data_IF_335794950581
#
_entry.id   IF_335794950581
#
_cell.length_a   1.000
_cell.length_b   1.000
_cell.length_c   1.000
_cell.angle_alpha   90.00
_cell.angle_beta   90.00
_cell.angle_gamma   90.00
#
_symmetry.space_group_name_H-M   'P 1'
#
loop_
_entity.id
_entity.type
_entity.pdbx_description
1 polymer ?
#
# COMPACT_ATOMS: atom_id res chain seq x y z
N UNK A 1 -17.68 5.83 -3.20
CA UNK A 1 -17.14 4.32 -4.29
C UNK A 1 -17.02 3.66 -3.72
N UNK A 2 -16.77 2.94 -2.37
CA UNK A 2 -16.88 1.46 -1.63
C UNK A 2 -18.53 1.05 -1.99
N UNK A 3 -19.32 2.58 -1.79
CA UNK A 3 -20.89 2.39 -1.69
C UNK A 3 -21.14 1.57 -3.22
N UNK A 4 -20.71 1.79 -4.31
CA UNK A 4 -20.21 1.75 -5.68
C UNK A 4 -20.32 0.25 -5.91
N UNK A 5 -19.76 -0.87 -5.30
CA UNK A 5 -18.85 -2.26 -5.75
C UNK A 5 -20.28 -3.05 -5.38
N UNK A 6 -20.28 -4.13 -6.26
CA UNK A 6 -21.39 -5.28 -6.59
C UNK A 6 -21.27 -5.93 -4.52
N UNK A 7 -22.26 -6.35 -4.31
CA UNK A 7 -22.28 -7.41 -3.10
C UNK A 7 -20.79 -8.19 -3.51
N UNK A 8 -20.93 -8.99 -4.17
CA UNK A 8 -20.15 -10.20 -4.18
C UNK A 8 -18.28 -10.19 -3.56
N UNK A 9 -17.77 -8.48 -4.81
CA UNK A 9 -16.93 -7.99 -4.46
C UNK A 9 -16.90 -7.68 -3.08
N UNK A 10 -17.99 -6.55 -2.08
CA UNK A 10 -17.76 -6.48 -0.66
C UNK A 10 -17.83 -7.63 -0.05
N UNK A 11 -18.13 -8.70 -0.37
CA UNK A 11 -18.15 -10.34 0.34
C UNK A 11 -16.58 -10.57 0.71
N UNK A 12 -16.30 -10.42 -0.99
CA UNK A 12 -14.86 -10.83 -0.98
C UNK A 12 -13.39 -10.03 -0.44
N UNK A 13 -14.08 -8.41 -0.22
CA UNK A 13 -12.96 -7.58 0.52
C UNK A 13 -13.43 -8.28 2.33
N UNK A 14 -14.56 -8.38 2.59
CA UNK A 14 -15.11 -8.63 4.11
C UNK A 14 -14.04 -10.16 4.55
N UNK A 15 -14.43 -10.78 3.63
CA UNK A 15 -13.50 -12.38 3.83
C UNK A 15 -12.01 -11.76 4.07
N UNK A 16 -11.34 -10.87 2.73
CA UNK A 16 -9.55 -11.16 3.22
C UNK A 16 -9.31 -9.83 4.47
N UNK A 17 -10.60 -8.73 4.89
CA UNK A 17 -10.34 -8.02 6.09
C UNK A 17 -10.37 -9.14 7.60
N UNK A 18 -11.02 -10.25 7.15
CA UNK A 18 -11.41 -11.18 8.50
C UNK A 18 -10.36 -12.14 8.49
N UNK A 19 -10.16 -12.66 7.54
CA UNK A 19 -8.52 -13.21 7.14
C UNK A 19 -7.40 -12.34 7.68
N UNK A 20 -7.33 -10.98 7.81
CA UNK A 20 -6.42 -10.64 7.88
C UNK A 20 -6.40 -10.02 9.33
N UNK A 21 -7.13 -9.99 10.31
CA UNK A 21 -7.76 -9.61 10.96
C UNK A 21 -7.24 -10.63 12.40
N UNK A 22 -7.42 -12.52 11.79
CA UNK A 22 -7.28 -13.47 12.65
C UNK A 22 -5.37 -13.55 12.26
N UNK A 23 -4.83 -13.23 11.55
CA UNK A 23 -3.57 -13.14 11.69
C UNK A 23 -2.96 -11.77 12.94
N UNK A 24 -3.30 -10.88 12.54
CA UNK A 24 -2.79 -9.71 13.26
C UNK A 24 -2.92 -10.22 14.41
N UNK A 25 -4.81 -10.70 15.15
CA UNK A 25 -4.75 -11.01 16.38
C UNK A 25 -4.03 -12.31 16.96
N UNK A 26 -3.69 -12.86 16.27
CA UNK A 26 -2.40 -13.99 16.98
C UNK A 26 -1.29 -13.54 17.35
N UNK A 27 -0.63 -12.40 16.72
CA UNK A 27 0.69 -12.07 17.42
C UNK A 27 0.51 -10.75 18.44
N UNK A 28 -0.80 -10.01 18.94
CA UNK A 28 -0.72 -9.49 20.10
C UNK A 28 -1.32 -10.28 21.26
N UNK A 29 -1.19 -9.21 22.42
CA UNK A 29 -1.55 -9.88 23.76
C UNK A 29 -3.31 -9.88 23.99
N UNK A 30 -3.75 -10.91 24.85
CA UNK A 30 -5.22 -11.29 24.81
C UNK A 30 -6.27 -9.81 25.31
N UNK A 31 -5.42 -8.92 25.33
CA UNK A 31 -5.95 -7.67 26.09
C UNK A 31 -6.41 -6.70 24.78
N UNK A 32 -5.75 -7.03 23.35
CA UNK A 32 -5.19 -5.96 22.91
C UNK A 32 -6.12 -6.85 21.51
N UNK A 33 -6.03 -8.33 21.41
CA UNK A 33 -7.02 -8.79 20.63
C UNK A 33 -8.06 -8.54 20.87
N UNK A 34 -9.23 -8.70 21.82
CA UNK A 34 -10.26 -8.28 22.14
C UNK A 34 -11.07 -7.39 21.82
N UNK A 35 -9.69 -6.37 21.67
CA UNK A 35 -10.61 -4.79 21.21
C UNK A 35 -10.25 -4.47 19.84
N UNK A 36 -9.37 -5.19 18.72
CA UNK A 36 -9.45 -5.88 17.68
C UNK A 36 -10.74 -5.91 17.18
N UNK A 37 -11.32 -5.27 16.63
CA UNK A 37 -13.06 -5.51 15.59
C UNK A 37 -12.82 -5.01 13.87
N UNK A 38 -11.27 -4.30 13.73
CA UNK A 38 -11.31 -4.51 12.43
C UNK A 38 -9.54 -4.61 11.70
N UNK A 39 -9.09 -5.51 11.37
CA UNK A 39 -7.97 -5.28 10.50
C UNK A 39 -6.96 -4.19 11.00
N UNK A 40 -5.90 -3.96 11.40
CA UNK A 40 -4.86 -2.94 11.01
C UNK A 40 -4.75 -2.22 9.39
N UNK A 41 -4.28 -2.93 9.14
CA UNK A 41 -5.02 -2.97 7.74
C UNK A 41 -5.33 -3.77 6.88
N UNK A 42 -6.62 -3.02 6.63
CA UNK A 42 -7.98 -3.60 5.78
C UNK A 42 -7.45 -3.22 4.78
N UNK A 43 -8.56 -3.77 3.59
CA UNK A 43 -8.18 -3.59 2.35
C UNK A 43 -8.46 -1.99 1.95
N UNK A 44 -9.32 -1.80 1.96
CA UNK A 44 -9.70 0.31 2.63
C UNK A 44 -8.34 0.63 3.07
N UNK A 45 -7.71 0.50 4.43
CA UNK A 45 -6.73 1.35 4.71
C UNK A 45 -5.81 0.95 3.59
N UNK A 46 -5.06 0.06 2.67
CA UNK A 46 -4.34 -0.17 2.27
C UNK A 46 -4.34 1.14 0.90
N UNK A 47 -5.62 0.91 0.68
CA UNK A 47 -6.18 2.30 -0.59
C UNK A 47 -5.95 3.65 0.59
N UNK A 48 -6.48 3.98 1.45
CA UNK A 48 -6.16 5.06 1.83
C UNK A 48 -4.52 5.11 2.34
N UNK A 49 -3.99 4.33 2.62
CA UNK A 49 -2.59 4.77 3.18
C UNK A 49 -1.54 4.73 1.31
N UNK A 50 -1.96 4.19 0.67
CA UNK A 50 -1.45 4.56 -0.78
C UNK A 50 -2.05 6.17 -1.45
N UNK A 51 -3.59 6.12 -1.22
CA UNK A 51 -3.66 7.46 -1.59
C UNK A 51 -2.97 8.78 -1.11
N UNK A 52 -2.97 8.85 0.52
CA UNK A 52 -2.46 9.73 1.13
C UNK A 52 -0.62 9.51 0.71
N UNK A 53 -0.10 8.64 0.24
CA UNK A 53 1.16 8.80 -0.16
C UNK A 53 1.39 9.35 -1.33
N UNK A 54 0.69 9.36 -2.45
CA UNK A 54 0.64 9.61 -3.89
C UNK A 54 0.47 11.31 -3.75
N UNK A 55 -0.88 11.38 -2.64
CA UNK A 55 -1.18 13.07 -3.01
C UNK A 55 -0.12 13.72 -2.31
N UNK A 56 0.95 12.99 -1.51
CA UNK A 56 2.30 13.54 -0.58
C UNK A 56 3.32 14.05 -1.83
N UNK A 57 3.54 12.81 -2.63
CA UNK A 57 4.61 13.06 -3.28
C UNK A 57 4.07 13.76 -4.40
N UNK A 58 2.94 14.02 -5.03
CA UNK A 58 2.12 15.11 -5.89
C UNK A 58 3.40 16.31 -6.04
N UNK A 59 2.96 17.40 -4.78
CA UNK A 59 2.94 18.31 -4.87
C UNK A 59 4.97 18.39 -5.17
N UNK A 60 5.49 17.22 -4.85
CA UNK A 60 7.12 17.72 -4.57
C UNK A 60 7.14 17.98 -2.65
N UNK A 61 7.74 17.05 -2.13
CA UNK A 61 7.87 17.76 -0.90
C UNK A 61 8.69 19.04 -0.22
N UNK A 62 7.89 20.01 0.17
CA UNK A 62 8.47 20.88 0.80
C UNK A 62 9.31 21.02 1.40
N UNK A 63 10.93 21.48 1.45
CA UNK A 63 12.20 21.35 2.63
C UNK A 63 11.96 21.25 3.54
N UNK A 64 10.64 21.84 4.16
CA UNK A 64 10.10 21.65 5.57
C UNK A 64 9.39 20.87 6.27
N UNK A 65 8.82 19.82 4.69
CA UNK A 65 7.59 18.37 4.89
C UNK A 65 8.81 17.29 5.62
N UNK A 66 9.00 17.38 6.59
CA UNK A 66 9.19 15.76 7.45
C UNK A 66 8.17 14.33 6.76
N UNK A 67 9.22 13.31 6.12
CA UNK A 67 8.57 12.21 6.05
C UNK A 67 9.52 11.51 5.99
N UNK A 68 9.15 10.37 7.10
CA UNK A 68 10.01 9.35 8.00
C UNK A 68 10.54 8.01 6.46
N UNK A 69 11.52 7.96 6.43
CA UNK A 69 11.42 6.84 5.26
C UNK A 69 11.17 5.51 5.43
N UNK A 70 11.14 5.03 6.99
CA UNK A 70 10.16 4.30 7.44
C UNK A 70 9.03 3.87 6.86
N UNK A 71 7.85 5.25 7.20
CA UNK A 71 7.23 5.49 6.77
C UNK A 71 6.74 5.34 5.01
N UNK A 72 7.51 5.43 4.41
CA UNK A 72 7.81 5.66 3.11
C UNK A 72 7.79 3.69 2.39
N UNK A 73 8.72 3.18 3.24
CA UNK A 73 8.62 1.72 3.30
C UNK A 73 7.53 0.99 3.28
N UNK A 74 7.21 1.55 4.80
CA UNK A 74 5.25 0.58 5.07
C UNK A 74 4.38 0.89 4.09
N UNK A 75 4.18 1.97 3.04
CA UNK A 75 3.46 2.55 2.16
C UNK A 75 3.75 1.38 0.78
N UNK A 76 5.31 1.32 0.44
CA UNK A 76 5.58 0.55 -0.47
C UNK A 76 5.11 -1.04 -0.13
N UNK A 77 5.46 -1.72 0.57
CA UNK A 77 4.97 -2.84 1.40
C UNK A 77 3.84 -3.00 1.65
N UNK A 78 2.91 -2.06 2.24
CA UNK A 78 1.40 -1.95 2.27
C UNK A 78 0.76 -2.11 0.71
N UNK A 79 1.54 -1.83 -0.47
CA UNK A 79 1.05 -1.36 -1.92
C UNK A 79 1.25 -2.95 -2.15
N UNK A 80 2.68 -3.59 -1.93
CA UNK A 80 2.97 -5.07 -2.43
C UNK A 80 1.51 -6.10 -2.13
N UNK A 81 0.98 -5.76 -0.67
CA UNK A 81 0.26 -6.40 0.42
C UNK A 81 -1.20 -5.66 -0.55
N UNK A 82 -1.11 -5.01 -1.07
CA UNK A 82 -2.61 -4.50 -1.79
C UNK A 82 -2.47 -4.79 -3.22
N UNK A 83 -1.72 -5.20 -4.10
CA UNK A 83 -0.95 -6.09 -4.95
C UNK A 83 -2.28 -7.68 -5.31
N UNK A 84 -1.55 -7.97 -3.96
CA UNK A 84 -1.45 -9.81 -3.40
C UNK A 84 -3.27 -9.97 -2.91
N UNK A 85 -3.98 -9.01 -2.41
CA UNK A 85 -5.01 -8.64 -2.08
C UNK A 85 -6.09 -8.19 -3.55
N UNK A 86 -5.86 -7.44 -4.26
CA UNK A 86 -6.40 -7.48 -5.75
C UNK A 86 -6.56 -8.49 -6.22
N UNK A 87 -5.44 -9.54 -6.96
CA UNK A 87 -5.32 -10.79 -6.87
C UNK A 87 -6.09 -11.91 -6.97
N UNK A 88 -6.63 -11.61 -4.92
CA UNK A 88 -7.27 -12.97 -4.79
C UNK A 88 -8.63 -11.91 -4.88
N UNK A 89 -9.16 -11.17 -5.10
CA UNK A 89 -10.35 -10.68 -6.02
C UNK A 89 -11.28 -11.16 -6.43
N UNK A 90 -12.62 -11.09 -6.75
CA UNK A 90 -12.70 -11.53 -8.03
C UNK A 90 -12.60 -10.96 -9.24
N UNK A 91 -12.16 -10.95 -10.74
CA UNK A 91 -12.27 -10.54 -11.66
C UNK A 91 -12.88 -9.16 -11.79
N UNK A 92 -13.82 -9.04 -11.31
CA UNK A 92 -14.77 -8.00 -11.32
C UNK A 92 -14.32 -6.77 -10.34
N UNK A 93 -13.75 -7.14 -9.48
CA UNK A 93 -13.00 -6.05 -8.37
C UNK A 93 -11.73 -5.55 -9.17
N UNK A 94 -11.18 -5.92 -10.21
CA UNK A 94 -9.78 -5.67 -10.92
C UNK A 94 -10.80 -4.71 -11.96
N UNK A 95 -11.79 -5.29 -12.83
CA UNK A 95 -12.07 -4.37 -14.15
C UNK A 95 -13.15 -3.57 -13.39
N UNK A 96 -13.64 -2.77 -12.04
CA UNK A 96 -14.58 -2.13 -11.87
C UNK A 96 -14.02 -1.00 -11.05
N UNK A 97 -14.33 -0.55 -10.13
CA UNK A 97 -14.04 0.37 -9.78
C UNK A 97 -12.83 0.99 -8.70
N UNK A 98 -12.41 -0.33 -8.25
CA UNK A 98 -11.61 -0.52 -7.42
C UNK A 98 -9.61 -0.71 -7.55
N UNK A 99 -10.31 -1.01 -9.27
CA UNK A 99 -8.62 -1.98 -9.75
C UNK A 99 -8.70 -0.60 -10.67
N UNK A 100 -9.74 0.58 -11.24
CA UNK A 100 -9.95 1.67 -11.55
C UNK A 100 -9.05 2.54 -10.67
N UNK A 101 -9.46 2.54 -9.89
CA UNK A 101 -8.97 3.51 -8.48
C UNK A 101 -7.57 3.35 -8.36
N UNK A 102 -7.07 1.49 -8.23
CA UNK A 102 -5.85 1.94 -8.30
C UNK A 102 -5.14 2.35 -9.21
N UNK A 103 -4.97 1.73 -10.14
CA UNK A 103 -4.52 1.99 -11.64
C UNK A 103 -4.39 4.04 -11.74
N UNK A 104 -5.08 4.22 -11.39
CA UNK A 104 -5.16 6.04 -11.22
C UNK A 104 -4.16 6.54 -10.14
N UNK A 105 -4.32 5.77 -8.99
CA UNK A 105 -2.86 6.10 -7.66
C UNK A 105 -1.45 5.74 -8.44
N UNK A 106 -1.17 4.28 -9.09
CA UNK A 106 -0.25 4.03 -9.46
C UNK A 106 0.25 4.90 -11.04
N UNK A 107 -0.78 5.39 -11.67
CA UNK A 107 -0.07 6.35 -12.64
C UNK A 107 0.17 7.60 -11.82
N UNK A 108 -0.36 8.27 -11.02
CA UNK A 108 -0.51 9.26 -10.34
C UNK A 108 1.52 9.02 -9.30
N UNK A 109 1.29 8.00 -8.70
CA UNK A 109 2.77 7.90 -8.11
C UNK A 109 4.05 7.85 -9.39
N UNK A 110 3.68 7.02 -10.25
CA UNK A 110 4.66 7.13 -11.18
C UNK A 110 4.94 8.82 -11.77
N UNK A 111 3.85 9.74 -11.93
CA UNK A 111 4.47 11.11 -12.27
C UNK A 111 4.99 11.77 -11.50
N UNK A 112 4.93 11.51 -10.15
CA UNK A 112 5.22 12.01 -8.96
C UNK A 112 6.70 11.50 -8.22
N UNK A 113 7.18 10.31 -9.37
CA UNK A 113 8.36 9.54 -8.91
C UNK A 113 9.32 9.48 -10.00
N UNK A 114 10.94 9.42 -10.04
CA UNK A 114 12.03 8.80 -11.25
C UNK A 114 12.29 7.40 -10.84
N UNK A 115 12.53 6.59 -12.44
CA UNK A 115 13.42 5.72 -12.05
C UNK A 115 14.24 5.78 -11.40
N UNK A 116 14.91 5.03 -10.25
CA UNK A 116 15.92 4.74 -9.38
C UNK A 116 16.76 2.98 -9.65
N UNK A 117 17.69 3.35 -10.95
CA UNK A 117 18.40 2.19 -11.19
C UNK A 117 19.41 1.80 -10.72
N UNK A 118 19.90 2.73 -9.45
CA UNK A 118 20.97 2.68 -9.08
C UNK A 118 20.60 1.88 -7.48
N UNK A 119 19.33 1.90 -7.35
CA UNK A 119 18.53 1.57 -6.14
C UNK A 119 19.00 1.95 -4.88
N UNK A 120 18.75 3.51 -5.00
CA UNK A 120 19.41 4.10 -3.85
C UNK A 120 18.87 4.08 -2.79
N UNK A 121 17.52 3.88 -2.76
CA UNK A 121 17.40 3.70 -1.71
C UNK A 121 17.21 2.43 -0.78
N UNK A 122 17.89 1.69 -1.24
CA UNK A 122 18.12 0.15 -0.70
C UNK A 122 18.32 -0.22 0.32
N UNK A 123 19.45 1.05 0.73
CA UNK A 123 20.18 0.79 2.31
C UNK A 123 18.67 0.82 3.81
N UNK A 124 18.13 1.49 3.22
CA UNK A 124 16.80 1.85 4.45
C UNK A 124 15.53 1.48 3.92
N UNK A 125 15.10 1.16 2.60
CA UNK A 125 13.75 0.56 2.34
C UNK A 125 13.65 -0.81 1.34
N UNK A 126 13.13 -1.49 2.13
CA UNK A 126 13.41 -2.88 1.71
C UNK A 126 12.31 -3.58 1.91
N UNK A 127 11.72 -4.48 1.18
CA UNK A 127 10.33 -5.39 1.12
C UNK A 127 10.47 -5.72 2.58
N UNK A 128 9.59 -6.45 3.27
CA UNK A 128 9.30 -7.09 4.64
C UNK A 128 9.14 -8.36 4.06
N UNK A 129 8.57 -9.15 3.14
CA UNK A 129 8.81 -10.28 2.54
C UNK A 129 9.97 -10.48 1.69
N UNK A 130 10.70 -11.47 1.94
CA UNK A 130 11.73 -12.54 1.09
C UNK A 130 10.94 -12.49 -0.03
N UNK A 131 11.39 -11.93 -1.36
CA UNK A 131 11.05 -12.11 -2.99
C UNK A 131 12.41 -11.35 -3.26
N UNK A 132 12.49 -12.30 -4.69
CA UNK A 132 13.67 -11.58 -5.47
C UNK A 132 13.35 -10.20 -5.99
N UNK A 133 14.20 -9.74 -6.46
CA UNK A 133 14.12 -8.62 -6.45
C UNK A 133 13.88 -8.02 -7.97
N UNK A 134 13.68 -9.15 -8.62
CA UNK A 134 13.16 -9.23 -9.90
C UNK A 134 11.23 -9.47 -10.02
N UNK A 135 10.73 -9.54 -8.47
CA UNK A 135 9.24 -10.43 -8.78
C UNK A 135 8.59 -8.82 -7.59
N UNK A 136 9.64 -7.68 -7.20
CA UNK A 136 9.00 -6.43 -6.75
C UNK A 136 8.41 -5.72 -7.64
N UNK A 137 7.27 -5.13 -7.01
CA UNK A 137 6.44 -4.41 -7.62
C UNK A 137 7.29 -2.80 -8.39
N UNK A 138 6.97 -2.56 -9.36
CA UNK A 138 8.11 -1.15 -9.79
C UNK A 138 8.17 -0.10 -9.08
N UNK A 139 6.88 0.39 -7.86
CA UNK A 139 6.81 0.99 -7.07
C UNK A 139 8.97 0.73 -5.95
N UNK A 140 9.02 -0.45 -5.84
CA UNK A 140 10.20 -0.47 -5.12
C UNK A 140 11.85 0.15 -6.32
N UNK A 141 11.33 0.08 -7.27
CA UNK A 141 12.48 0.61 -8.25
C UNK A 141 12.29 2.37 -8.56
N UNK A 142 11.88 2.82 -7.99
CA UNK A 142 11.58 4.64 -7.62
C UNK A 142 11.59 5.37 -6.79
N UNK A 143 12.13 6.36 -7.00
CA UNK A 143 12.41 7.50 -5.54
C UNK A 143 11.87 8.26 -5.82
N UNK A 144 11.05 9.17 -4.91
CA UNK A 144 10.59 10.54 -4.85
C UNK A 144 11.44 11.72 -5.77
N UNK A 145 10.88 12.35 -6.26
CA UNK A 145 11.72 13.45 -7.41
C UNK A 145 12.34 14.68 -6.44
N UNK A 146 11.62 14.53 -5.18
CA UNK A 146 12.28 15.40 -4.68
C UNK A 146 12.30 14.47 -2.87
N UNK A 147 13.32 14.51 -2.11
CA UNK A 147 13.11 13.47 -1.25
C UNK A 147 13.16 13.95 -0.13
N UNK A 148 12.20 14.10 1.27
CA UNK A 148 11.50 14.20 2.18
C UNK A 148 12.49 14.53 3.08
N UNK A 149 13.59 12.87 3.45
CA UNK A 149 14.38 12.86 4.33
C UNK A 149 15.88 13.62 4.50
N UNK A 150 16.10 14.11 5.75
CA UNK A 150 17.80 14.49 6.02
C UNK A 150 18.57 13.44 4.97
N UNK A 151 19.73 13.80 4.57
CA UNK A 151 20.89 13.04 4.24
C UNK A 151 21.98 12.87 5.61
#
# INVERSE_FOLDING_TARGET
MWDALSPSVLEAIARCDAERLQVERSRVAPHIREKMTVPTYSVADRFASWERLVRRLEPGWDGDDFYPISAYDNDLDSRDALDQVMRALPEEANEGPLGQLLARLDTRFRAATVPDPELSLRPWVRPTTERPEEELGEWWKRKPVRVPWPE
#
